data_IF_521871264497
#
_entry.id   IF_521871264497
#
_cell.length_a   1.000
_cell.length_b   1.000
_cell.length_c   1.000
_cell.angle_alpha   90.00
_cell.angle_beta   90.00
_cell.angle_gamma   90.00
#
_symmetry.space_group_name_H-M   'P 1'
#
loop_
_entity.id
_entity.type
_entity.pdbx_description
1 polymer ?
#
# COMPACT_ATOMS: atom_id res chain seq x y z
N UNK A 1 -56.18 27.77 -25.24
CA UNK A 1 -54.55 28.29 -26.01
C UNK A 1 -53.89 28.20 -25.03
N UNK A 2 -53.22 27.39 -24.18
CA UNK A 2 -51.82 27.64 -23.37
C UNK A 2 -50.50 26.74 -24.29
N UNK A 3 -49.60 28.08 -24.44
CA UNK A 3 -48.63 27.65 -24.80
C UNK A 3 -47.11 27.16 -23.96
N UNK A 4 -47.56 26.15 -23.89
CA UNK A 4 -46.04 25.29 -23.42
C UNK A 4 -44.64 25.65 -24.30
N UNK A 5 -43.92 26.83 -23.04
CA UNK A 5 -42.59 27.38 -23.92
C UNK A 5 -41.43 26.01 -23.22
N UNK A 6 -41.12 24.87 -23.95
CA UNK A 6 -40.20 24.49 -23.52
C UNK A 6 -38.69 24.88 -22.94
N UNK A 7 -38.19 24.81 -22.09
CA UNK A 7 -37.23 25.06 -21.55
C UNK A 7 -36.20 23.83 -21.90
N UNK A 8 -35.73 24.57 -22.59
CA UNK A 8 -34.70 24.33 -23.44
C UNK A 8 -33.31 24.01 -22.47
N UNK A 9 -33.07 22.65 -22.01
CA UNK A 9 -32.10 21.92 -21.08
C UNK A 9 -30.21 22.80 -22.10
N UNK A 10 -30.23 23.72 -21.17
CA UNK A 10 -29.17 24.23 -21.77
C UNK A 10 -27.96 23.51 -20.89
N UNK A 11 -26.89 22.81 -21.95
CA UNK A 11 -25.68 22.00 -21.06
C UNK A 11 -24.90 22.93 -20.15
N UNK A 12 -25.02 22.57 -18.88
CA UNK A 12 -24.03 23.18 -18.23
C UNK A 12 -22.74 23.11 -18.32
N UNK A 13 -22.40 24.42 -18.76
CA UNK A 13 -20.93 24.31 -19.19
C UNK A 13 -20.26 24.16 -18.02
N UNK A 14 -19.70 23.08 -17.96
CA UNK A 14 -18.38 22.60 -17.04
C UNK A 14 -17.49 23.47 -17.12
N UNK A 15 -17.28 24.07 -16.16
CA UNK A 15 -16.36 25.53 -16.10
C UNK A 15 -15.09 24.53 -16.39
N UNK A 16 -14.27 24.85 -17.09
CA UNK A 16 -12.69 24.29 -17.48
C UNK A 16 -11.90 24.78 -16.70
N UNK A 17 -11.76 24.27 -16.03
CA UNK A 17 -10.43 25.18 -14.69
C UNK A 17 -9.46 24.78 -15.79
N UNK A 18 -7.96 25.94 -15.67
CA UNK A 18 -7.04 25.57 -16.89
C UNK A 18 -6.24 24.08 -16.23
N UNK A 19 -6.40 23.11 -17.33
CA UNK A 19 -5.37 22.25 -16.88
C UNK A 19 -4.31 22.48 -15.92
N UNK A 20 -3.86 21.47 -14.64
CA UNK A 20 -2.83 21.69 -14.16
C UNK A 20 -2.01 20.35 -14.61
N UNK A 21 -2.26 19.37 -15.50
CA UNK A 21 -1.70 18.22 -16.02
C UNK A 21 -0.36 18.85 -17.22
N UNK A 22 0.41 18.74 -16.92
CA UNK A 22 1.16 18.71 -18.27
C UNK A 22 1.24 17.07 -18.68
N UNK A 23 1.12 16.29 -18.81
CA UNK A 23 1.19 15.14 -18.99
C UNK A 23 -0.37 14.03 -18.66
N UNK A 24 -1.70 14.28 -19.83
CA UNK A 24 -2.65 13.40 -19.21
C UNK A 24 -2.46 11.68 -18.87
N UNK A 25 -3.41 11.20 -18.53
CA UNK A 25 -2.77 10.18 -18.61
C UNK A 25 -2.96 8.98 -19.71
N UNK A 26 -2.93 9.16 -21.24
CA UNK A 26 -2.86 8.42 -22.27
C UNK A 26 -1.87 9.09 -22.92
N UNK A 27 -0.75 10.03 -22.35
CA UNK A 27 0.35 10.74 -22.87
C UNK A 27 1.39 10.21 -22.60
N UNK A 28 2.55 10.11 -23.74
CA UNK A 28 3.71 9.20 -23.62
C UNK A 28 4.89 10.27 -23.44
N UNK A 29 4.93 10.48 -22.32
CA UNK A 29 6.17 11.88 -21.68
C UNK A 29 7.48 10.94 -22.37
N UNK A 30 8.64 11.71 -22.70
CA UNK A 30 9.71 11.12 -23.14
C UNK A 30 10.69 10.32 -21.86
N UNK A 31 10.97 9.50 -22.42
CA UNK A 31 12.34 8.42 -21.11
C UNK A 31 12.70 9.27 -19.89
N UNK A 32 13.74 10.22 -20.16
CA UNK A 32 13.90 10.64 -19.11
C UNK A 32 13.33 11.55 -18.05
N UNK A 33 11.75 11.79 -18.28
CA UNK A 33 10.98 12.07 -17.78
C UNK A 33 10.04 11.70 -17.22
N UNK A 34 9.76 10.40 -18.09
CA UNK A 34 9.18 8.76 -17.37
C UNK A 34 9.95 8.40 -16.31
N UNK A 35 10.87 8.23 -16.10
CA UNK A 35 12.38 7.66 -15.50
C UNK A 35 11.94 8.90 -14.02
N UNK A 36 12.34 10.01 -14.23
CA UNK A 36 12.32 11.09 -13.31
C UNK A 36 11.49 10.64 -12.46
N UNK A 37 9.97 11.10 -13.14
CA UNK A 37 8.19 10.64 -12.67
C UNK A 37 8.26 9.42 -12.07
N UNK A 38 8.83 8.57 -12.47
CA UNK A 38 8.46 6.85 -12.07
C UNK A 38 9.35 6.89 -10.70
N UNK A 39 11.00 7.79 -10.45
CA UNK A 39 11.13 7.34 -8.79
C UNK A 39 11.04 8.34 -8.27
N UNK A 40 10.32 9.44 -8.68
CA UNK A 40 9.49 10.14 -7.63
C UNK A 40 8.38 9.58 -6.78
N UNK A 41 7.97 8.73 -8.12
CA UNK A 41 6.84 7.91 -7.10
C UNK A 41 7.43 6.48 -6.40
N UNK A 42 8.14 5.91 -6.70
CA UNK A 42 8.87 5.18 -6.04
C UNK A 42 9.35 5.70 -4.44
N UNK A 43 10.12 6.75 -4.53
CA UNK A 43 10.84 7.69 -3.40
C UNK A 43 9.10 7.66 -2.32
N UNK A 44 8.55 8.08 -3.05
CA UNK A 44 7.16 8.63 -2.22
C UNK A 44 6.46 7.12 -1.46
N UNK A 45 6.44 5.83 -1.70
CA UNK A 45 6.11 5.37 -1.46
C UNK A 45 6.58 3.74 -1.13
N UNK A 46 8.00 3.87 -1.27
CA UNK A 46 9.11 3.18 -1.33
C UNK A 46 9.05 2.53 0.14
N UNK A 47 9.01 3.18 1.58
CA UNK A 47 8.85 3.06 2.81
C UNK A 47 7.65 2.51 2.95
N UNK A 48 6.89 3.00 2.49
CA UNK A 48 5.44 2.74 2.85
C UNK A 48 4.64 1.16 2.34
N UNK A 49 5.74 0.87 1.22
CA UNK A 49 5.27 -0.71 0.94
C UNK A 49 5.82 -1.98 1.49
N UNK A 50 6.97 -1.90 2.13
CA UNK A 50 7.56 -1.92 3.19
C UNK A 50 6.83 -2.80 4.64
N UNK A 51 6.74 -1.36 4.89
CA UNK A 51 7.19 -1.41 6.52
C UNK A 51 6.03 -2.25 7.00
N UNK A 52 4.45 -2.34 6.41
CA UNK A 52 3.45 -3.29 7.20
C UNK A 52 4.05 -4.95 6.89
N UNK A 53 4.84 -4.93 5.90
CA UNK A 53 5.27 -6.32 6.16
C UNK A 53 6.15 -6.45 7.15
N UNK A 54 7.31 -5.53 7.36
CA UNK A 54 8.49 -5.72 8.66
C UNK A 54 8.07 -5.47 9.43
N UNK A 55 6.66 -4.80 10.14
CA UNK A 55 5.77 -4.81 11.46
C UNK A 55 5.33 -6.03 11.34
N UNK A 56 4.90 -6.89 11.04
CA UNK A 56 3.95 -8.04 11.18
C UNK A 56 5.49 -9.23 10.77
N UNK A 57 6.29 -9.47 10.50
CA UNK A 57 6.98 -9.74 10.54
C UNK A 57 7.85 -10.45 11.93
N UNK A 58 8.44 -8.78 12.36
CA UNK A 58 9.04 -8.28 13.88
C UNK A 58 7.92 -8.50 14.92
N UNK A 59 6.45 -8.57 15.40
CA UNK A 59 6.20 -8.54 15.90
C UNK A 59 5.48 -10.24 16.30
N UNK A 60 5.60 -10.88 15.19
CA UNK A 60 5.11 -12.59 15.03
C UNK A 60 6.70 -12.92 15.29
N UNK A 61 7.73 -12.66 15.25
CA UNK A 61 9.19 -12.95 15.74
C UNK A 61 9.92 -14.26 14.40
N UNK A 62 9.41 -13.63 13.05
CA UNK A 62 10.17 -13.89 12.05
C UNK A 62 11.47 -14.34 12.07
N UNK A 63 12.38 -15.27 11.62
CA UNK A 63 13.59 -15.28 11.67
C UNK A 63 13.82 -14.42 10.45
N UNK A 64 15.05 -13.71 10.03
CA UNK A 64 15.77 -12.74 9.33
C UNK A 64 15.45 -13.41 7.78
N UNK A 65 15.37 -14.44 7.37
CA UNK A 65 15.74 -15.12 6.23
C UNK A 65 14.11 -15.20 5.47
N UNK A 66 13.10 -15.57 6.78
CA UNK A 66 11.74 -15.08 6.00
C UNK A 66 11.16 -13.78 6.19
N UNK A 67 12.03 -12.76 6.78
CA UNK A 67 11.48 -11.65 6.45
C UNK A 67 11.99 -10.81 5.69
N UNK A 68 13.02 -11.08 5.43
CA UNK A 68 13.76 -10.54 3.75
C UNK A 68 12.94 -11.32 2.66
N UNK A 69 12.93 -12.24 2.77
CA UNK A 69 11.86 -13.09 1.60
C UNK A 69 10.48 -12.40 1.82
N UNK A 70 9.67 -12.19 2.59
CA UNK A 70 8.49 -11.70 2.60
C UNK A 70 8.14 -10.29 1.90
N UNK A 71 9.12 -9.58 2.73
CA UNK A 71 9.89 -7.91 1.81
C UNK A 71 9.95 -8.15 0.65
N UNK A 72 10.84 -8.56 -0.04
CA UNK A 72 11.45 -9.20 -1.13
C UNK A 72 10.09 -9.20 -2.00
N UNK A 73 9.56 -10.55 -1.37
CA UNK A 73 7.83 -10.39 -2.59
C UNK A 73 6.78 -9.69 -2.20
N UNK A 74 7.04 -8.71 -1.22
CA UNK A 74 6.05 -6.89 -1.04
C UNK A 74 6.26 -6.70 -1.72
N UNK A 75 7.54 -6.34 -2.41
CA UNK A 75 7.87 -5.28 -3.68
C UNK A 75 7.13 -5.87 -4.87
N UNK A 76 7.41 -7.28 -5.10
CA UNK A 76 7.49 -7.95 -6.41
C UNK A 76 5.66 -7.80 -6.76
N UNK A 77 5.44 -8.61 -5.57
CA UNK A 77 3.84 -8.86 -5.74
C UNK A 77 3.18 -7.34 -5.78
N UNK A 78 3.72 -5.77 -5.17
CA UNK A 78 2.90 -4.77 -5.55
C UNK A 78 3.37 -4.39 -6.99
N UNK A 79 4.85 -4.55 -7.45
CA UNK A 79 4.89 -4.72 -9.00
C UNK A 79 4.00 -4.96 -10.04
N UNK A 80 3.47 -6.24 -9.77
CA UNK A 80 2.22 -6.85 -10.39
C UNK A 80 1.27 -6.43 -10.36
N UNK A 81 0.88 -6.11 -8.87
CA UNK A 81 -0.58 -5.47 -8.58
C UNK A 81 -0.52 -3.99 -9.05
N UNK A 82 0.25 -3.71 -9.30
CA UNK A 82 0.05 -2.35 -10.27
C UNK A 82 -0.23 -2.43 -11.56
N UNK A 83 0.67 -3.39 -12.01
CA UNK A 83 0.45 -3.34 -13.54
C UNK A 83 -1.07 -4.04 -13.95
N UNK A 84 -1.73 -4.56 -13.13
CA UNK A 84 -3.02 -5.29 -13.06
C UNK A 84 -3.96 -4.18 -12.83
N UNK A 85 -3.76 -2.81 -11.98
CA UNK A 85 -4.75 -2.05 -11.41
C UNK A 85 -4.81 -1.00 -12.92
N UNK A 86 -3.16 -0.50 -13.43
CA UNK A 86 -2.87 0.25 -14.08
C UNK A 86 -3.01 0.03 -15.48
N UNK A 87 -3.19 -1.11 -15.89
CA UNK A 87 -3.72 -1.67 -17.32
C UNK A 87 -5.22 -2.64 -16.99
N UNK A 88 -5.89 -2.10 -17.66
CA UNK A 88 -7.59 -2.99 -18.00
C UNK A 88 -7.00 -4.26 -18.69
N UNK A 89 -7.32 -5.37 -18.03
CA UNK A 89 -7.66 -6.30 -18.64
C UNK A 89 -9.18 -6.99 -18.73
N UNK A 90 -10.00 -6.61 -19.70
CA UNK A 90 -11.16 -6.61 -19.58
C UNK A 90 -12.35 -5.94 -18.16
N UNK A 91 -12.80 -6.46 -17.38
CA UNK A 91 -13.58 -5.93 -16.29
C UNK A 91 -12.25 -6.00 -15.08
N UNK A 92 -10.96 -6.20 -15.08
CA UNK A 92 -9.85 -5.90 -14.45
C UNK A 92 -8.80 -4.65 -14.47
N UNK A 93 -8.57 -4.17 -13.13
CA UNK A 93 -7.81 -2.91 -13.70
C UNK A 93 -8.83 -1.14 -13.35
N UNK A 94 -8.32 -0.47 -13.05
CA UNK A 94 -9.13 1.14 -13.10
C UNK A 94 -8.36 1.87 -13.94
N UNK A 95 -7.46 1.46 -14.49
CA UNK A 95 -7.10 2.18 -16.42
C UNK A 95 -6.14 3.60 -15.70
N UNK A 96 -5.71 3.70 -14.49
CA UNK A 96 -5.47 4.65 -13.97
C UNK A 96 -3.84 4.67 -13.32
N UNK A 97 -3.60 5.66 -13.23
CA UNK A 97 -2.16 6.15 -12.80
C UNK A 97 -2.45 5.85 -11.05
N UNK A 98 -2.59 4.31 -11.14
CA UNK A 98 -2.83 3.89 -9.25
C UNK A 98 -1.65 2.72 -8.99
N UNK A 99 -0.64 2.89 -8.27
CA UNK A 99 0.23 1.93 -7.43
C UNK A 99 -0.40 1.47 -6.41
N UNK A 100 -0.29 0.21 -6.43
CA UNK A 100 -0.47 -0.88 -5.17
C UNK A 100 0.96 -1.11 -4.48
N UNK A 101 0.32 -1.24 -3.09
CA UNK A 101 1.84 -1.77 -2.14
C UNK A 101 1.15 -2.34 -1.06
N UNK A 102 1.32 -2.71 0.13
CA UNK A 102 0.95 -3.80 1.09
C UNK A 102 0.18 -3.10 2.24
N UNK A 103 -0.88 -3.58 2.55
CA UNK A 103 -1.83 -2.53 3.17
C UNK A 103 -1.67 -2.27 4.60
N UNK A 104 -1.75 -1.43 5.15
CA UNK A 104 -1.37 -0.81 6.43
C UNK A 104 -2.67 -1.52 7.59
N UNK A 105 -4.00 -1.77 6.82
CA UNK A 105 -5.04 -2.31 7.23
C UNK A 105 -5.60 -3.55 7.92
N UNK A 106 -3.82 -4.36 7.82
CA UNK A 106 -3.82 -5.93 7.70
C UNK A 106 -2.88 -5.86 8.80
N UNK A 107 -2.25 -4.68 9.29
CA UNK A 107 -0.93 -5.08 10.39
C UNK A 107 -1.54 -5.33 11.59
N UNK A 108 -2.47 -5.06 11.94
CA UNK A 108 -3.27 -4.66 13.52
C UNK A 108 -3.82 -6.73 13.61
N UNK A 109 -4.48 -6.84 12.32
CA UNK A 109 -5.50 -8.26 12.51
C UNK A 109 -4.42 -9.14 12.12
N UNK A 110 -3.43 -9.08 11.51
CA UNK A 110 -2.53 -10.21 11.06
C UNK A 110 -1.71 -10.45 12.31
N UNK A 111 -1.13 -9.09 12.70
CA UNK A 111 -0.55 -9.41 14.17
C UNK A 111 -0.88 -9.90 15.17
N UNK A 112 -2.31 -10.11 15.59
CA UNK A 112 -2.97 -10.80 16.49
C UNK A 112 -3.56 -12.13 16.03
N UNK A 113 -3.72 -12.24 15.18
CA UNK A 113 -4.26 -14.05 14.32
C UNK A 113 -3.16 -14.85 14.59
N UNK A 114 -1.91 -14.29 13.96
CA UNK A 114 -0.77 -14.56 13.94
C UNK A 114 -0.09 -15.29 15.41
N UNK A 115 -0.22 -13.77 16.16
CA UNK A 115 -0.11 -14.33 17.80
C UNK A 115 -0.56 -15.56 18.24
N UNK A 116 -2.45 -15.51 17.88
CA UNK A 116 -3.29 -16.14 18.64
C UNK A 116 -2.75 -17.61 18.30
N UNK A 117 -2.00 -17.73 17.21
CA UNK A 117 -2.33 -19.60 16.54
C UNK A 117 -0.68 -19.84 16.70
N UNK A 118 0.22 -18.59 17.65
CA UNK A 118 1.56 -19.09 17.72
C UNK A 118 1.03 -19.69 19.56
N UNK A 119 0.61 -18.73 20.25
CA UNK A 119 0.23 -19.06 21.46
C UNK A 119 -0.78 -20.22 21.70
N UNK A 120 -1.45 -20.85 20.15
CA UNK A 120 -2.13 -22.20 19.92
C UNK A 120 -1.17 -23.51 19.79
N UNK A 121 0.19 -22.95 19.68
CA UNK A 121 1.19 -24.15 19.69
C UNK A 121 1.63 -23.91 18.19
N UNK A 122 1.40 -23.56 17.24
CA UNK A 122 1.79 -23.23 15.63
C UNK A 122 2.96 -22.89 15.66
N UNK A 123 3.49 -23.88 14.74
CA UNK A 123 4.98 -23.31 14.25
C UNK A 123 5.11 -22.22 13.37
N UNK A 124 6.14 -21.64 12.96
CA UNK A 124 6.06 -20.33 11.91
C UNK A 124 5.76 -20.77 10.57
N UNK A 125 6.39 -21.56 9.83
CA UNK A 125 5.47 -22.50 8.84
C UNK A 125 3.97 -22.54 8.96
N UNK A 126 3.24 -23.10 10.04
CA UNK A 126 2.11 -23.47 10.06
C UNK A 126 1.12 -22.28 10.00
N UNK A 127 1.71 -21.22 10.82
CA UNK A 127 0.97 -19.80 10.63
C UNK A 127 0.57 -19.28 9.68
N UNK A 128 2.23 -19.10 9.28
CA UNK A 128 2.56 -18.18 7.70
C UNK A 128 1.69 -18.47 6.58
N UNK A 129 1.68 -20.23 6.96
CA UNK A 129 0.21 -21.14 6.08
C UNK A 129 -1.15 -20.68 6.60
N UNK A 130 -1.50 -21.26 7.25
CA UNK A 130 -2.83 -20.54 7.73
C UNK A 130 -3.07 -18.96 7.69
N UNK A 131 -2.85 -17.75 8.04
CA UNK A 131 -2.16 -16.52 7.64
C UNK A 131 -2.82 -16.55 5.70
N UNK A 132 -1.86 -16.80 5.49
CA UNK A 132 -1.83 -16.89 3.92
C UNK A 132 -3.08 -17.61 2.71
N UNK A 133 -3.33 -18.82 3.86
CA UNK A 133 -4.42 -19.28 3.43
C UNK A 133 -5.63 -18.80 3.47
N UNK A 134 -6.03 -18.24 4.62
CA UNK A 134 -7.16 -17.29 5.00
C UNK A 134 -7.16 -16.45 4.52
N UNK A 135 -6.29 -15.60 4.05
CA UNK A 135 -6.25 -14.20 3.04
C UNK A 135 -6.56 -14.41 2.06
N UNK A 136 -5.96 -15.47 1.20
CA UNK A 136 -6.56 -15.80 0.49
C UNK A 136 -8.19 -15.93 -0.07
N UNK A 137 -8.49 -16.85 0.97
CA UNK A 137 -10.29 -16.98 1.00
C UNK A 137 -10.91 -15.62 0.98
N UNK A 138 -10.75 -15.01 2.08
CA UNK A 138 -11.04 -13.47 2.52
C UNK A 138 -10.95 -12.49 1.61
N UNK A 139 -9.87 -12.76 0.47
CA UNK A 139 -9.61 -11.71 -0.49
C UNK A 139 -10.79 -12.05 -1.45
N UNK A 140 -11.53 -13.03 -1.65
CA UNK A 140 -12.82 -13.23 -2.56
C UNK A 140 -14.02 -11.99 -2.12
N UNK A 141 -13.85 -11.63 -0.93
CA UNK A 141 -14.87 -10.67 -0.32
C UNK A 141 -15.14 -9.52 -1.27
N UNK A 142 -13.91 -9.06 -1.54
CA UNK A 142 -13.65 -7.42 -2.20
C UNK A 142 -13.88 -7.90 -3.96
N UNK A 143 -13.69 -9.11 -4.37
CA UNK A 143 -13.95 -10.02 -5.75
C UNK A 143 -15.51 -10.09 -5.68
N UNK A 144 -16.59 -10.05 -4.73
CA UNK A 144 -17.86 -10.60 -4.73
C UNK A 144 -18.25 -8.49 -4.51
N UNK A 145 -17.59 -7.69 -3.56
CA UNK A 145 -18.21 -6.45 -3.58
C UNK A 145 -18.22 -5.81 -4.62
N UNK A 146 -17.23 -5.90 -5.43
CA UNK A 146 -16.45 -5.45 -6.46
C UNK A 146 -18.30 -5.33 -7.87
N UNK A 147 -18.34 -6.43 -7.53
CA UNK A 147 -19.90 -6.81 -8.47
C UNK A 147 -20.79 -6.14 -8.03
N UNK A 148 -21.18 -5.93 -7.14
CA UNK A 148 -22.36 -5.18 -6.22
C UNK A 148 -22.34 -3.87 -5.93
N UNK A 149 -21.63 -2.92 -6.16
CA UNK A 149 -20.87 -1.86 -5.69
C UNK A 149 -22.00 -0.92 -5.86
N UNK A 150 -22.58 -1.08 -6.60
CA UNK A 150 -23.84 -0.15 -7.20
C UNK A 150 -25.10 -0.27 -5.86
N UNK A 151 -24.93 -1.34 -5.00
CA UNK A 151 -25.84 -1.66 -3.98
C UNK A 151 -25.30 -0.88 -2.36
N UNK A 152 -23.42 -1.11 -2.56
CA UNK A 152 -22.87 -0.55 -1.78
C UNK A 152 -22.94 0.63 -1.12
N UNK A 153 -22.37 1.46 -2.48
CA UNK A 153 -23.17 2.66 -2.16
C UNK A 153 -24.12 3.65 -1.49
N UNK A 154 -25.20 2.50 -1.05
CA UNK A 154 -26.01 3.04 -0.30
C UNK A 154 -25.64 3.06 1.27
N UNK A 155 -24.80 1.94 1.28
CA UNK A 155 -24.39 1.94 2.39
C UNK A 155 -23.08 2.62 3.18
N UNK A 156 -22.00 2.90 1.76
CA UNK A 156 -21.06 3.52 2.09
C UNK A 156 -20.85 4.72 2.10
N UNK A 157 -21.55 5.72 3.21
CA UNK A 157 -21.79 7.05 3.11
C UNK A 157 -20.70 7.44 3.39
N UNK A 158 -20.21 9.03 3.05
CA UNK A 158 -18.79 9.84 3.04
C UNK A 158 -18.34 9.18 4.92
N UNK A 159 -19.49 9.66 5.56
CA UNK A 159 -19.72 9.11 7.09
C UNK A 159 -19.15 8.08 7.43
N UNK A 160 -19.55 6.96 6.89
CA UNK A 160 -19.04 5.48 7.07
C UNK A 160 -17.67 5.60 6.94
N UNK A 161 -16.86 5.91 5.52
CA UNK A 161 -15.60 6.27 5.15
C UNK A 161 -14.99 6.86 6.32
N UNK A 162 -15.74 7.94 6.23
CA UNK A 162 -14.52 8.74 8.02
C UNK A 162 -14.49 7.79 8.94
N UNK A 163 -15.33 7.34 9.10
CA UNK A 163 -14.97 6.54 10.57
C UNK A 163 -14.18 5.52 10.66
N UNK A 164 -14.42 4.51 9.38
CA UNK A 164 -13.45 3.41 9.31
C UNK A 164 -12.27 3.87 9.17
N UNK A 165 -11.78 5.20 8.16
CA UNK A 165 -9.94 5.58 8.12
C UNK A 165 -9.71 6.30 9.87
N UNK A 166 -10.89 6.41 10.23
CA UNK A 166 -9.99 6.91 12.13
C UNK A 166 -10.15 6.08 13.33
N UNK A 167 -11.08 4.63 12.48
CA UNK A 167 -10.76 3.29 13.61
C UNK A 167 -9.60 2.45 12.91
N UNK A 168 -8.97 2.57 11.71
CA UNK A 168 -7.65 2.30 11.17
C UNK A 168 -6.78 3.20 11.62
N UNK A 169 -6.52 4.39 11.86
CA UNK A 169 -5.30 5.37 12.25
C UNK A 169 -5.83 5.40 13.62
N UNK A 170 -6.49 4.96 14.82
CA UNK A 170 -6.58 4.55 15.99
C UNK A 170 -5.73 3.29 16.09
N UNK A 171 -6.20 1.92 15.54
CA UNK A 171 -5.31 0.66 15.53
C UNK A 171 -3.74 1.03 14.98
N UNK A 172 -3.35 1.84 14.08
CA UNK A 172 -2.10 2.07 13.93
C UNK A 172 -1.22 2.87 14.94
N UNK A 173 -2.19 3.92 15.76
CA UNK A 173 -1.59 4.61 17.34
C UNK A 173 -0.43 3.70 18.06
N UNK A 174 -1.36 2.60 18.29
CA UNK A 174 -0.75 1.45 19.25
C UNK A 174 0.56 0.54 18.39
N UNK A 175 0.27 0.50 17.00
CA UNK A 175 1.72 -0.03 16.22
C UNK A 175 3.02 0.49 16.38
N UNK A 176 2.50 2.10 16.06
CA UNK A 176 3.40 3.64 15.80
C UNK A 176 3.74 3.82 17.47
N UNK A 177 3.77 3.88 18.76
CA UNK A 177 3.91 3.80 19.84
C UNK A 177 5.20 2.30 20.18
N UNK A 178 4.49 1.32 20.12
CA UNK A 178 4.97 -0.06 20.02
C UNK A 178 6.74 0.22 19.01
N UNK A 179 6.60 1.10 17.95
CA UNK A 179 7.76 0.98 17.11
C UNK A 179 8.77 2.37 17.67
N UNK A 180 8.25 3.22 17.93
CA UNK A 180 8.61 4.27 18.51
C UNK A 180 9.86 3.63 20.03
N UNK A 181 8.95 2.82 20.92
CA UNK A 181 9.47 2.29 21.37
C UNK A 181 10.30 2.04 21.99
N UNK A 182 10.99 0.87 20.23
CA UNK A 182 11.92 -0.09 19.77
C UNK A 182 11.72 -0.97 18.93
N UNK A 183 10.24 -1.12 18.99
CA UNK A 183 9.64 -2.37 18.52
C UNK A 183 9.45 -3.74 19.26
N UNK A 184 8.75 -4.71 18.73
CA UNK A 184 8.86 -5.73 19.52
C UNK A 184 10.00 -6.37 20.08
N UNK A 185 11.25 -6.68 19.02
CA UNK A 185 12.37 -7.12 19.65
C UNK A 185 12.88 -5.95 20.97
N UNK A 186 12.47 -4.83 21.04
CA UNK A 186 13.25 -3.84 22.14
C UNK A 186 12.26 -4.67 23.64
N UNK A 187 11.11 -4.98 23.10
CA UNK A 187 10.01 -5.92 24.32
C UNK A 187 10.65 -7.31 24.99
N UNK A 188 11.31 -8.21 23.73
CA UNK A 188 11.40 -9.09 24.53
C UNK A 188 13.74 -9.10 24.93
N UNK A 189 13.96 -8.08 24.26
CA UNK A 189 14.97 -7.24 25.01
C UNK A 189 15.37 -6.43 26.74
N UNK A 190 13.91 -6.30 26.75
CA UNK A 190 13.47 -5.32 28.09
C UNK A 190 14.78 -3.78 27.88
N UNK A 191 14.73 -3.68 26.88
CA UNK A 191 14.94 -2.22 26.27
C UNK A 191 13.95 -0.95 25.96
N UNK A 192 12.90 -2.05 25.65
CA UNK A 192 11.90 -1.13 25.69
C UNK A 192 11.66 0.51 26.12
N UNK A 193 11.39 1.64 25.35
CA UNK A 193 11.50 2.67 25.96
C UNK A 193 12.33 3.76 26.26
N UNK A 194 14.02 3.10 25.66
CA UNK A 194 15.19 3.57 26.83
C UNK A 194 15.17 4.84 25.81
N UNK A 195 15.82 5.57 26.61
CA UNK A 195 16.32 7.22 25.89
C UNK A 195 16.76 7.15 24.74
N UNK A 196 17.88 6.24 24.41
CA UNK A 196 17.81 5.68 22.76
C UNK A 196 17.15 5.38 21.87
N UNK A 197 16.06 4.71 22.10
CA UNK A 197 14.97 4.59 20.65
C UNK A 197 14.17 5.53 20.76
N UNK A 198 13.83 5.89 21.86
CA UNK A 198 13.07 7.57 22.12
C UNK A 198 13.70 8.96 21.36
N UNK A 199 14.76 9.26 21.65
CA UNK A 199 15.54 10.03 21.01
C UNK A 199 16.19 9.66 19.56
N UNK A 200 16.06 8.61 19.04
CA UNK A 200 16.28 7.63 17.46
C UNK A 200 14.62 8.25 16.92
N UNK A 201 13.40 8.03 17.09
CA UNK A 201 12.43 8.07 17.14
C UNK A 201 12.15 9.50 16.71
N UNK A 202 12.33 9.92 17.77
CA UNK A 202 12.33 11.48 17.70
C UNK A 202 12.90 12.81 16.99
N UNK A 203 14.18 12.52 16.97
CA UNK A 203 14.79 13.00 15.97
C UNK A 203 14.56 12.30 13.83
N UNK A 204 13.58 11.39 14.07
CA UNK A 204 13.46 10.74 12.82
C UNK A 204 12.38 11.63 12.49
N UNK A 205 11.37 11.88 13.77
CA UNK A 205 9.95 12.21 13.59
C UNK A 205 9.99 13.88 13.44
N UNK A 206 11.17 14.50 13.96
CA UNK A 206 11.39 16.30 13.73
C UNK A 206 11.81 16.18 12.22
N UNK A 207 12.75 15.50 11.41
CA UNK A 207 12.78 15.25 10.59
C UNK A 207 12.33 15.34 9.38
N UNK A 208 11.36 14.11 9.50
CA UNK A 208 10.15 13.83 8.61
C UNK A 208 8.97 15.26 8.83
N UNK A 209 9.14 16.08 9.73
CA UNK A 209 8.10 17.09 9.78
C UNK A 209 8.91 18.32 9.32
N UNK A 210 9.74 18.36 9.53
CA UNK A 210 11.08 19.38 8.97
C UNK A 210 10.82 19.59 7.64
N UNK A 211 10.76 18.32 6.76
CA UNK A 211 11.41 18.31 5.56
C UNK A 211 9.67 18.48 4.65
N UNK A 212 8.60 17.72 5.08
CA UNK A 212 7.21 18.29 5.03
C UNK A 212 6.78 19.54 5.08
N UNK A 213 7.33 20.21 5.73
CA UNK A 213 7.07 21.94 6.05
C UNK A 213 7.87 22.75 4.99
N UNK A 214 9.09 21.68 4.76
CA UNK A 214 9.04 22.96 3.47
C UNK A 214 8.84 22.80 2.02
N UNK A 215 9.04 24.11 1.58
CA UNK A 215 8.37 24.18 0.01
C UNK A 215 8.52 23.98 -1.27
N UNK A 216 9.98 23.18 -1.33
CA UNK A 216 10.39 22.39 -2.45
C UNK A 216 9.84 20.95 -2.45
N UNK A 217 8.80 21.24 -3.00
CA UNK A 217 7.99 19.70 -3.49
C UNK A 217 8.64 18.46 -3.35
N UNK A 218 9.79 18.15 -4.25
CA UNK A 218 11.22 17.48 -3.58
C UNK A 218 11.33 16.87 -2.63
N UNK A 219 11.80 17.85 -1.47
CA UNK A 219 11.97 17.61 -0.83
C UNK A 219 10.95 16.94 0.31
N UNK A 220 9.64 17.80 -0.30
CA UNK A 220 8.59 16.54 0.56
C UNK A 220 7.90 15.20 0.54
N UNK A 221 8.35 14.73 -0.98
CA UNK A 221 7.81 13.64 -1.32
C UNK A 221 9.08 12.36 -1.21
N UNK A 222 10.11 13.08 -0.84
CA UNK A 222 11.43 12.06 -0.33
C UNK A 222 11.35 12.35 0.96
N UNK A 223 11.21 12.80 2.00
CA UNK A 223 11.02 12.89 3.09
C UNK A 223 10.71 11.91 3.95
N UNK A 224 10.32 10.38 3.57
CA UNK A 224 10.36 9.29 4.36
C UNK A 224 11.55 8.45 4.05
N UNK A 225 11.83 8.49 2.97
CA UNK A 225 13.30 7.83 2.97
C UNK A 225 14.40 9.06 2.81
N UNK A 226 14.53 10.40 2.97
CA UNK A 226 15.82 10.94 3.79
C UNK A 226 15.46 10.65 5.43
N UNK A 227 14.79 10.78 5.70
CA UNK A 227 14.50 11.04 7.29
C UNK A 227 14.96 8.81 7.57
N UNK A 228 14.73 8.27 7.17
CA UNK A 228 15.19 6.56 7.19
C UNK A 228 16.92 6.73 6.55
N UNK A 229 16.79 7.31 5.93
CA UNK A 229 18.96 7.80 5.87
C UNK A 229 19.67 8.28 7.44
N UNK A 230 18.59 9.52 7.76
CA UNK A 230 19.10 10.02 8.87
C UNK A 230 18.89 9.34 9.92
N UNK A 231 17.91 8.06 10.05
CA UNK A 231 17.67 7.74 11.30
C UNK A 231 18.88 6.32 11.13
N UNK A 232 18.86 5.93 10.36
CA UNK A 232 20.25 4.80 10.03
C UNK A 232 21.47 5.29 10.24
N UNK A 233 21.42 6.48 9.59
CA UNK A 233 22.83 7.32 10.34
C UNK A 233 23.07 7.22 11.54
N UNK A 234 21.89 7.99 12.40
CA UNK A 234 22.29 8.36 13.77
C UNK A 234 22.01 6.84 14.53
N UNK A 235 21.55 5.89 14.03
CA UNK A 235 21.58 4.66 14.58
C UNK A 235 22.85 3.83 14.92
N UNK A 236 23.64 3.91 14.02
CA UNK A 236 25.09 3.65 13.76
C UNK A 236 26.02 4.63 14.55
N UNK A 237 25.96 5.76 14.47
CA UNK A 237 26.72 7.05 15.15
C UNK A 237 26.46 6.63 17.01
N UNK A 238 25.22 6.09 17.08
CA UNK A 238 24.69 5.95 18.74
C UNK A 238 25.01 4.20 19.32
N UNK A 239 25.57 3.78 18.02
CA UNK A 239 26.51 2.55 18.32
C UNK A 239 24.87 1.06 18.45
N UNK A 240 23.90 1.71 17.79
CA UNK A 240 22.26 0.81 18.14
C UNK A 240 22.41 -0.09 17.20
N UNK A 241 23.37 -0.44 15.97
CA UNK A 241 23.10 -1.50 15.29
C UNK A 241 24.21 -2.32 15.34
N UNK A 242 23.37 -3.74 15.19
CA UNK A 242 24.00 -4.94 15.74
C UNK A 242 25.37 -5.25 15.23
N UNK A 243 25.98 -5.46 15.84
CA UNK A 243 27.55 -5.32 15.26
C UNK A 243 27.86 -6.42 13.89
N UNK A 244 27.11 -7.50 14.01
CA UNK A 244 27.25 -8.57 12.87
C UNK A 244 25.63 -8.88 12.91
N UNK A 245 24.82 -8.25 11.74
CA UNK A 245 23.80 -9.17 10.94
C UNK A 245 24.64 -10.22 10.46
N UNK A 246 24.21 -12.03 10.41
CA UNK A 246 24.74 -12.93 9.41
C UNK A 246 24.77 -11.84 8.46
N UNK A 247 25.42 -12.55 7.50
CA UNK A 247 25.33 -11.63 6.07
C UNK A 247 24.67 -12.80 5.92
N UNK A 248 22.96 -13.00 5.51
CA UNK A 248 22.73 -14.02 4.71
C UNK A 248 23.19 -13.92 3.53
N UNK A 249 23.83 -15.48 3.43
CA UNK A 249 23.97 -15.61 1.94
C UNK A 249 23.34 -15.60 0.81
N UNK A 250 22.62 -14.42 0.71
CA UNK A 250 21.69 -14.32 -0.20
C UNK A 250 22.07 -14.15 -1.69
N UNK A 251 21.56 -15.05 -2.66
CA UNK A 251 21.29 -15.55 -3.87
C UNK A 251 21.42 -13.77 -4.03
N UNK A 252 22.13 -13.12 -5.83
CA UNK A 252 22.36 -11.95 -5.69
C UNK A 252 20.62 -11.61 -6.36
N UNK A 253 19.49 -12.93 -6.70
CA UNK A 253 18.34 -12.88 -7.12
C UNK A 253 17.87 -14.00 -6.63
N UNK A 254 16.69 -13.23 -5.94
CA UNK A 254 15.77 -14.19 -5.20
C UNK A 254 14.72 -14.97 -6.56
N UNK A 255 14.31 -15.87 -6.56
CA UNK A 255 13.13 -16.29 -7.56
C UNK A 255 12.34 -16.54 -6.74
N UNK A 256 10.89 -16.04 -7.34
CA UNK A 256 9.60 -15.76 -6.78
C UNK A 256 9.46 -16.89 -6.28
N UNK A 257 9.30 -17.96 -5.49
CA UNK A 257 8.81 -18.96 -5.02
C UNK A 257 7.70 -19.24 -4.60
N UNK A 258 6.34 -19.41 -5.45
CA UNK A 258 4.84 -19.45 -4.87
C UNK A 258 4.63 -20.54 -3.87
N UNK A 259 3.55 -19.84 -3.05
CA UNK A 259 2.98 -20.78 -2.10
C UNK A 259 4.37 -21.44 -1.36
N UNK A 260 5.64 -21.24 -0.93
CA UNK A 260 6.24 -21.29 -0.07
C UNK A 260 6.09 -22.05 1.11
N UNK A 261 5.07 -21.47 2.28
CA UNK A 261 4.83 -21.89 3.16
C UNK A 261 3.41 -23.06 2.73
N UNK A 262 2.76 -22.93 1.82
CA UNK A 262 1.60 -23.74 1.76
C UNK A 262 0.61 -23.14 1.81
N UNK A 263 -0.32 -23.25 1.89
CA UNK A 263 -2.19 -22.96 2.06
C UNK A 263 -2.60 -23.37 3.25
N UNK A 264 -3.15 -23.45 4.43
CA UNK A 264 -4.10 -23.88 5.45
C UNK A 264 -4.87 -22.34 5.71
N UNK A 265 -5.88 -23.45 6.39
CA UNK A 265 -7.34 -22.25 6.58
C UNK A 265 -7.29 -22.55 8.02
N UNK A 266 -7.64 -21.19 8.65
CA UNK A 266 -8.33 -21.23 10.19
C UNK A 266 -9.98 -20.06 10.05
N UNK A 267 -10.74 -20.54 10.95
CA UNK A 267 -11.88 -20.32 10.57
C UNK A 267 -12.28 -18.84 11.63
N UNK A 268 -11.60 -19.09 12.54
CA UNK A 268 -11.21 -17.88 13.74
C UNK A 268 -10.75 -16.73 13.07
N UNK A 269 -9.68 -16.53 11.97
CA UNK A 269 -9.17 -15.75 11.22
C UNK A 269 -10.19 -15.07 10.14
N UNK A 270 -11.29 -15.67 9.67
CA UNK A 270 -11.67 -15.97 8.04
C UNK A 270 -12.74 -14.49 8.59
N UNK A 271 -13.97 -14.37 9.58
CA UNK A 271 -14.89 -13.31 9.74
C UNK A 271 -14.03 -11.82 9.93
N UNK A 272 -13.15 -11.88 10.65
CA UNK A 272 -12.13 -10.65 10.57
C UNK A 272 -11.89 -9.80 9.50
N UNK A 273 -10.86 -10.59 8.87
CA UNK A 273 -10.14 -10.69 7.72
C UNK A 273 -11.47 -10.13 6.49
N UNK A 274 -12.51 -10.56 6.47
CA UNK A 274 -13.55 -10.48 5.44
C UNK A 274 -13.96 -9.40 5.97
N UNK A 275 -14.00 -8.62 6.93
CA UNK A 275 -14.42 -7.13 7.30
C UNK A 275 -13.11 -6.49 7.49
N UNK A 276 -11.96 -6.36 7.20
CA UNK A 276 -10.57 -5.64 6.67
C UNK A 276 -10.87 -5.65 5.01
N UNK A 277 -11.53 -6.67 4.26
CA UNK A 277 -11.64 -6.53 2.96
C UNK A 277 -12.82 -5.57 2.59
N UNK A 278 -13.57 -5.78 3.44
CA UNK A 278 -14.54 -4.43 2.98
C UNK A 278 -13.91 -3.35 3.07
N UNK A 279 -13.60 -2.80 3.98
CA UNK A 279 -12.80 -1.66 4.43
C UNK A 279 -12.13 -0.92 3.68
N UNK A 280 -10.82 -2.20 2.97
CA UNK A 280 -10.18 -1.73 1.85
C UNK A 280 -10.54 -1.25 0.46
N UNK A 281 -11.96 -2.35 0.50
CA UNK A 281 -12.65 -2.26 -0.43
C UNK A 281 -13.52 -0.46 -0.77
N UNK A 282 -13.54 0.27 0.50
CA UNK A 282 -14.27 1.38 0.78
C UNK A 282 -12.56 2.60 0.52
N UNK A 283 -11.57 1.85 1.19
CA UNK A 283 -10.20 2.68 1.28
C UNK A 283 -10.32 3.02 -0.59
N UNK A 284 -9.72 1.83 -1.29
CA UNK A 284 -9.93 1.69 -2.85
C UNK A 284 -10.99 2.37 -3.75
N UNK A 285 -12.37 2.72 -3.57
CA UNK A 285 -13.08 3.43 -4.14
C UNK A 285 -12.78 4.59 -3.61
N UNK A 286 -12.24 5.10 -2.68
CA UNK A 286 -12.16 6.18 -2.06
C UNK A 286 -10.57 7.16 -2.65
N UNK A 287 -9.21 6.06 -3.15
CA UNK A 287 -8.64 6.20 -3.67
C UNK A 287 -8.30 6.14 -5.10
N UNK A 288 -9.25 5.43 -5.92
CA UNK A 288 -9.63 6.06 -7.48
C UNK A 288 -10.24 7.03 -7.76
N UNK A 289 -10.80 7.41 -6.61
CA UNK A 289 -11.88 8.56 -7.24
C UNK A 289 -11.04 9.78 -7.16
N UNK A 290 -10.47 9.69 -6.08
CA UNK A 290 -8.76 11.00 -5.94
C UNK A 290 -8.39 10.67 -6.75
N UNK A 291 -7.25 9.48 -7.23
CA UNK A 291 -6.99 9.03 -8.65
C UNK A 291 -7.54 9.77 -9.91
N UNK A 292 -8.70 9.68 -9.80
CA UNK A 292 -10.02 10.29 -10.99
C UNK A 292 -9.63 11.58 -11.09
N UNK A 293 -10.14 12.07 -10.09
CA UNK A 293 -9.82 13.47 -9.96
C UNK A 293 -9.07 14.70 -9.96
N UNK A 294 -7.41 13.98 -9.44
CA UNK A 294 -6.48 14.57 -9.87
C UNK A 294 -5.39 14.41 -11.14
N UNK A 295 -6.20 13.11 -11.81
CA UNK A 295 -5.90 13.10 -13.23
C UNK A 295 -6.87 13.74 -14.37
N UNK A 296 -7.79 14.26 -13.83
CA UNK A 296 -8.83 14.85 -14.89
C UNK A 296 -9.38 13.96 -15.95
N UNK A 297 -9.85 12.79 -14.77
CA UNK A 297 -10.71 12.12 -15.23
C UNK A 297 -11.98 11.98 -14.77
N UNK A 298 -12.87 11.59 -15.44
CA UNK A 298 -14.41 11.74 -14.61
C UNK A 298 -15.02 10.74 -13.47
N UNK A 299 -15.47 11.65 -12.84
CA UNK A 299 -15.92 11.19 -11.30
C UNK A 299 -17.31 10.61 -11.17
N UNK A 300 -17.70 11.18 -12.80
CA UNK A 300 -19.19 10.42 -12.20
C UNK A 300 -19.50 9.40 -13.47
N UNK A 301 -20.68 9.04 -14.17
CA UNK A 301 -20.95 8.05 -15.48
C UNK A 301 -20.48 6.68 -15.34
N UNK A 302 -20.72 6.27 -16.64
CA UNK A 302 -20.20 4.96 -16.68
C UNK A 302 -19.22 4.50 -17.04
N UNK A 303 -18.32 4.95 -17.56
CA UNK A 303 -16.76 5.06 -17.67
C UNK A 303 -16.18 4.81 -16.08
N UNK A 304 -16.48 5.90 -15.27
CA UNK A 304 -16.02 6.13 -13.45
C UNK A 304 -16.81 4.95 -12.76
N UNK A 305 -17.64 4.36 -13.20
CA UNK A 305 -18.10 3.17 -12.58
C UNK A 305 -17.47 1.88 -13.16
N UNK A 306 -17.21 2.01 -13.75
CA UNK A 306 -16.17 0.91 -14.51
C UNK A 306 -15.32 0.84 -14.60
N UNK A 307 -14.30 1.69 -14.22
CA UNK A 307 -12.99 2.23 -13.50
C UNK A 307 -12.89 1.98 -12.12
N UNK A 308 -14.31 2.00 -10.94
CA UNK A 308 -14.51 1.43 -9.57
C UNK A 308 -14.90 0.05 -9.48
N UNK A 309 -15.55 -0.52 -10.34
CA UNK A 309 -15.46 -2.09 -10.08
C UNK A 309 -14.46 -2.74 -10.58
N UNK A 310 -13.67 -1.97 -11.72
CA UNK A 310 -12.48 -3.11 -12.45
C UNK A 310 -11.40 -2.76 -11.15
N UNK A 311 -11.20 -1.38 -10.46
CA UNK A 311 -9.95 -1.46 -9.37
C UNK A 311 -10.30 -2.17 -8.34
N UNK A 312 -11.77 -2.62 -7.90
CA UNK A 312 -11.99 -2.99 -6.45
C UNK A 312 -11.52 -4.66 -6.64
N UNK A 313 -12.04 -4.88 -7.81
CA UNK A 313 -11.64 -5.93 -8.22
C UNK A 313 -10.38 -6.82 -8.53
N UNK A 314 -9.45 -5.33 -9.04
CA UNK A 314 -8.26 -5.91 -9.19
C UNK A 314 -7.79 -5.53 -7.70
N UNK A 315 -8.00 -4.94 -7.10
CA UNK A 315 -7.47 -5.12 -5.62
C UNK A 315 -7.81 -6.46 -5.01
N UNK A 316 -8.90 -7.07 -5.02
CA UNK A 316 -8.93 -8.19 -4.72
C UNK A 316 -8.27 -9.59 -5.09
N UNK A 317 -8.65 -9.40 -6.67
CA UNK A 317 -7.72 -10.62 -7.05
C UNK A 317 -5.32 -10.05 -6.81
N UNK A 318 -5.23 -9.13 -6.42
CA UNK A 318 -3.85 -8.65 -6.02
C UNK A 318 -3.87 -8.67 -4.59
N UNK A 319 -4.58 -8.95 -3.68
CA UNK A 319 -4.72 -9.09 -2.54
C UNK A 319 -4.50 -11.12 -2.48
N UNK A 320 -5.33 -11.99 -3.41
CA UNK A 320 -5.05 -13.31 -3.76
C UNK A 320 -3.57 -13.10 -4.30
N UNK A 321 -3.26 -12.87 -5.09
CA UNK A 321 -1.82 -13.05 -5.70
C UNK A 321 -0.55 -12.80 -4.47
N UNK A 322 -1.10 -11.74 -3.92
CA UNK A 322 0.10 -11.43 -2.63
C UNK A 322 0.23 -12.62 -1.62
N UNK A 323 -1.19 -13.46 -1.33
CA UNK A 323 -0.83 -14.74 -0.86
C UNK A 323 -0.15 -15.48 -1.27
N UNK A 324 -0.48 -16.04 -2.89
CA UNK A 324 0.32 -16.72 -3.40
C UNK A 324 2.21 -16.59 -3.42
N UNK A 325 2.12 -15.00 -3.42
CA UNK A 325 3.67 -15.00 -3.55
C UNK A 325 4.33 -14.83 -2.05
N UNK A 326 3.24 -15.27 -0.78
CA UNK A 326 3.65 -15.76 0.43
C UNK A 326 4.20 -14.22 0.52
N UNK A 327 3.18 -12.87 0.99
CA UNK A 327 3.23 -12.14 1.03
C UNK A 327 1.65 -11.35 1.45
N UNK A 328 1.60 -9.86 2.27
CA UNK A 328 0.32 -9.59 3.02
C UNK A 328 -0.44 -8.65 1.73
N UNK A 329 -1.35 -8.64 2.19
CA UNK A 329 -2.51 -8.09 0.90
C UNK A 329 -2.27 -6.54 0.83
N UNK A 330 -2.61 -6.09 -1.00
CA UNK A 330 -2.14 -4.96 -1.14
C UNK A 330 -3.26 -4.21 -1.23
N UNK A 331 -3.36 -2.77 -1.13
CA UNK A 331 -4.46 -1.85 -1.77
C UNK A 331 -3.52 -0.77 -2.40
N UNK A 332 -4.40 0.36 -2.98
CA UNK A 332 -4.10 1.17 -3.45
C UNK A 332 -3.44 2.52 -2.63
N UNK A 333 -1.85 3.04 -3.08
CA UNK A 333 -2.03 4.24 -1.77
C UNK A 333 -2.06 5.56 -2.88
N UNK A 334 -2.78 6.00 -1.68
CA UNK A 334 -3.07 7.47 -1.89
C UNK A 334 -1.71 8.49 -2.17
N UNK A 335 -0.88 8.34 -1.80
CA UNK A 335 0.20 9.54 -1.83
C UNK A 335 1.11 9.33 -3.39
N UNK A 336 0.21 8.38 -4.25
CA UNK A 336 0.35 9.20 -5.84
C UNK A 336 -0.33 9.91 -6.68
N UNK A 337 -1.56 10.11 -5.33
CA UNK A 337 -1.76 11.72 -5.81
C UNK A 337 -1.45 12.47 -5.94
N UNK A 338 -0.91 12.73 -4.14
CA UNK A 338 -0.18 14.02 -3.98
C UNK A 338 1.31 13.90 -5.47
N UNK A 339 2.17 13.13 -5.58
CA UNK A 339 3.07 13.23 -6.83
C UNK A 339 2.39 13.66 -8.17
N UNK A 340 1.05 12.94 -8.40
CA UNK A 340 0.51 13.66 -9.69
C UNK A 340 0.21 14.85 -10.03
N UNK A 341 -0.49 15.40 -8.62
CA UNK A 341 -0.66 17.31 -8.34
C UNK A 341 0.89 17.16 -8.31
N UNK A 342 1.89 17.29 -7.84
CA UNK A 342 3.04 17.87 -7.38
C UNK A 342 4.13 17.78 -9.01
N UNK A 343 3.56 16.61 -9.73
CA UNK A 343 4.45 16.81 -10.71
C UNK A 343 3.60 17.19 -12.15
N UNK A 344 2.69 17.43 -12.17
CA UNK A 344 1.57 17.57 -13.16
C UNK A 344 1.52 16.19 -14.40
N UNK A 345 2.12 15.23 -13.53
CA UNK A 345 2.24 13.75 -14.34
C UNK A 345 1.44 12.50 -14.03
N UNK A 346 0.04 12.95 -15.23
CA UNK A 346 -0.66 11.87 -14.43
C UNK A 346 -0.74 10.35 -15.55
N UNK A 347 -0.02 10.26 -16.47
CA UNK A 347 0.61 9.47 -17.35
C UNK A 347 0.50 8.08 -16.92
N UNK A 348 -0.30 6.77 -17.05
CA UNK A 348 -0.76 5.65 -17.06
C UNK A 348 0.92 5.03 -17.04
N UNK A 349 1.65 5.42 -18.27
CA UNK A 349 3.42 4.59 -18.60
C UNK A 349 4.13 5.08 -17.84
N UNK A 350 4.06 6.34 -17.25
CA UNK A 350 4.99 6.40 -15.78
C UNK A 350 4.72 4.74 -14.08
N UNK A 351 3.29 4.80 -14.73
CA UNK A 351 2.54 3.71 -13.68
C UNK A 351 3.45 2.80 -14.19
N UNK A 352 3.42 1.87 -15.26
CA UNK A 352 4.23 0.91 -16.07
C UNK A 352 5.68 0.82 -15.61
N UNK A 353 6.04 1.29 -15.90
CA UNK A 353 7.75 2.42 -15.58
C UNK A 353 8.24 1.83 -13.46
N UNK A 354 7.15 2.44 -12.89
CA UNK A 354 6.75 2.28 -11.43
C UNK A 354 6.97 0.38 -10.89
N UNK A 355 5.97 0.00 -11.77
CA UNK A 355 6.10 -1.40 -11.52
C UNK A 355 6.70 -2.27 -12.01
N UNK A 356 7.72 -2.19 -12.76
CA UNK A 356 8.77 -3.20 -13.52
C UNK A 356 9.34 -2.52 -12.29
N UNK A 357 10.16 -0.96 -11.68
CA UNK A 357 10.90 -0.91 -10.86
C UNK A 357 10.84 -1.76 -9.66
N UNK A 358 9.25 -1.95 -8.75
CA UNK A 358 9.30 -2.39 -8.18
C UNK A 358 9.07 -4.10 -8.10
N UNK A 359 8.69 -4.58 -9.27
CA UNK A 359 9.19 -6.14 -9.72
C UNK A 359 10.76 -6.04 -9.50
N UNK A 360 11.75 -5.25 -10.17
CA UNK A 360 12.87 -5.64 -9.97
C UNK A 360 13.89 -5.39 -8.98
N UNK A 361 13.32 -4.75 -7.84
CA UNK A 361 13.31 -4.54 -6.79
C UNK A 361 13.29 -5.16 -5.68
N UNK A 362 12.46 -6.06 -5.98
CA UNK A 362 11.46 -7.06 -5.37
C UNK A 362 11.98 -8.51 -5.94
N UNK A 363 13.20 -8.85 -6.84
CA UNK A 363 14.05 -9.68 -7.08
C UNK A 363 15.38 -9.71 -6.64
N UNK A 364 15.76 -8.59 -5.58
CA UNK A 364 17.34 -8.50 -5.62
C UNK A 364 17.02 -8.54 -3.96
N UNK A 365 17.30 -9.46 -3.23
CA UNK A 365 16.86 -9.33 -1.75
C UNK A 365 17.37 -8.51 -0.46
N UNK A 366 18.58 -7.87 -1.33
CA UNK A 366 19.84 -6.87 -0.99
C UNK A 366 19.09 -5.24 -0.51
N UNK A 367 17.58 -5.53 -1.25
CA UNK A 367 16.82 -4.47 -0.95
C UNK A 367 15.85 -4.69 0.27
N UNK A 368 15.97 -5.56 0.43
CA UNK A 368 14.48 -5.91 1.24
C UNK A 368 15.22 -6.22 3.16
N UNK A 369 16.88 -6.50 2.89
CA UNK A 369 17.47 -6.59 4.03
C UNK A 369 18.06 -5.42 4.50
#
# INVERSE_FOLDING_TARGET
MSTQSAELDTPQQATTRPSELIYRLEDRPPLAQTLFAACQHLLAMFVAVITPGLLICQALGLPAEDTQRIISMSLFASGLASLLQIKTWGPVGSGLLSIQGTSFNFVSPLIMGGLALKNGGADIPTMMAALFGTLMVASCTEIILSRFLHLARRIITPLVSGIVVMIIGLSLIQVGLTSIGGGYGAMSDHTFGSPKNLMLAGAVLVVIILLNRQRNPYLRVASLVIAMAVGYLLAWTLGMLPESRPVVDTALITIPTPLYYGLSFDWNLLVPLMLIFMVTSLETIGDITATSDVSEQPVHGPLYMKRLKGGVLANGLNSMLSAVFNTFPNSCFGQNNGVIQLTGVASRYVGFVVALMLIVLGLFPAVAG
#
